data_IF_949371090098
#
_entry.id   IF_949371090098
#
_cell.length_a   1.000
_cell.length_b   1.000
_cell.length_c   1.000
_cell.angle_alpha   90.00
_cell.angle_beta   90.00
_cell.angle_gamma   90.00
#
_symmetry.space_group_name_H-M   'P 1'
#
loop_
_entity.id
_entity.type
_entity.pdbx_description
1 polymer ?
#
# COMPACT_ATOMS: atom_id res chain seq x y z
N UNK A 1 -11.00 26.30 24.47
CA UNK A 1 -10.41 25.19 24.49
C UNK A 1 -10.97 23.58 25.51
N UNK A 2 -11.29 22.29 24.96
CA UNK A 2 -11.41 21.40 25.45
C UNK A 2 -10.29 21.08 26.73
N UNK A 3 -10.56 20.85 27.36
CA UNK A 3 -9.67 20.49 28.87
C UNK A 3 -9.11 19.27 27.71
N UNK A 4 -7.82 19.14 27.89
CA UNK A 4 -6.65 17.95 27.21
C UNK A 4 -6.86 16.77 28.01
N UNK A 5 -7.80 15.40 27.50
CA UNK A 5 -7.96 13.88 28.57
C UNK A 5 -7.16 13.51 29.02
N UNK A 6 -7.26 13.50 30.42
CA UNK A 6 -6.16 12.89 30.69
C UNK A 6 -5.85 11.56 30.29
N UNK A 7 -4.26 11.12 30.63
CA UNK A 7 -4.27 9.73 30.27
C UNK A 7 -4.95 8.67 30.31
N UNK A 8 -5.63 8.21 31.29
CA UNK A 8 -6.52 7.39 32.36
C UNK A 8 -7.90 7.08 31.32
N UNK A 9 -8.18 8.27 30.77
CA UNK A 9 -9.36 8.87 29.97
C UNK A 9 -9.30 8.18 28.17
N UNK A 10 -7.79 8.22 28.26
CA UNK A 10 -7.87 7.67 26.63
C UNK A 10 -7.24 6.24 26.80
N UNK A 11 -6.29 5.96 27.55
CA UNK A 11 -5.95 4.71 27.62
C UNK A 11 -6.03 4.40 29.39
N UNK A 12 -7.23 3.50 29.29
CA UNK A 12 -7.59 3.10 30.20
C UNK A 12 -6.64 2.02 31.41
N UNK A 13 -5.24 1.36 30.78
CA UNK A 13 -4.82 0.57 31.47
C UNK A 13 -3.64 1.26 32.31
N UNK A 14 -3.49 0.89 33.24
CA UNK A 14 -2.78 1.13 33.85
C UNK A 14 -1.53 0.93 34.19
N UNK A 15 -0.99 0.13 33.58
CA UNK A 15 0.04 -0.06 32.68
C UNK A 15 0.39 -0.54 31.45
N UNK A 16 1.46 -0.26 30.49
CA UNK A 16 1.62 -0.44 29.06
C UNK A 16 2.71 -1.79 29.40
N UNK A 17 3.04 -2.54 28.50
CA UNK A 17 4.32 -3.45 28.07
C UNK A 17 5.22 -2.17 28.10
N UNK A 18 6.20 -2.36 28.13
CA UNK A 18 7.65 -1.49 27.27
C UNK A 18 7.61 -1.80 25.92
N UNK A 19 7.85 -0.85 25.11
CA UNK A 19 7.50 -1.17 23.47
C UNK A 19 9.32 -1.68 23.08
N UNK A 20 10.02 -1.93 23.83
CA UNK A 20 11.59 -2.15 23.79
C UNK A 20 11.31 -3.51 23.93
N UNK A 21 10.34 -4.25 24.66
CA UNK A 21 9.71 -5.57 24.95
C UNK A 21 8.89 -6.17 24.07
N UNK A 22 7.76 -5.46 23.50
CA UNK A 22 7.44 -6.37 22.38
C UNK A 22 8.24 -6.27 20.85
N UNK A 23 9.07 -5.39 20.43
CA UNK A 23 9.81 -5.12 19.56
C UNK A 23 10.72 -6.36 19.87
N UNK A 24 11.51 -6.71 20.60
CA UNK A 24 12.05 -7.87 20.95
C UNK A 24 11.75 -8.99 20.94
N UNK A 25 10.26 -9.29 20.95
CA UNK A 25 9.62 -10.52 20.76
C UNK A 25 9.55 -10.30 19.05
N UNK A 26 9.05 -9.68 18.30
CA UNK A 26 8.63 -9.75 16.76
C UNK A 26 10.03 -10.09 16.46
N UNK A 27 11.22 -9.22 16.79
CA UNK A 27 12.32 -9.32 15.90
C UNK A 27 12.96 -11.00 16.45
N UNK A 28 12.79 -12.13 17.50
CA UNK A 28 12.89 -13.08 18.33
C UNK A 28 12.54 -13.88 17.04
N UNK A 29 11.03 -13.88 16.54
CA UNK A 29 10.36 -14.53 15.45
C UNK A 29 10.97 -14.76 14.13
N UNK A 30 11.97 -13.70 13.86
CA UNK A 30 12.57 -14.04 12.37
C UNK A 30 13.64 -14.82 12.32
N UNK A 31 13.76 -15.50 13.60
CA UNK A 31 14.60 -16.78 13.49
C UNK A 31 14.00 -17.97 13.01
N UNK A 32 12.98 -17.77 13.24
CA UNK A 32 11.37 -18.79 13.01
C UNK A 32 10.77 -18.99 11.64
N UNK A 33 10.25 -17.66 11.48
CA UNK A 33 9.21 -16.94 10.03
C UNK A 33 10.52 -16.21 8.96
N UNK A 34 11.14 -17.68 8.08
CA UNK A 34 11.66 -17.76 7.33
C UNK A 34 11.34 -16.79 5.77
N UNK A 35 11.54 -16.09 5.35
CA UNK A 35 11.17 -15.49 3.76
C UNK A 35 11.43 -16.39 2.46
N UNK A 36 10.24 -16.64 1.92
CA UNK A 36 9.84 -17.78 1.04
C UNK A 36 10.20 -16.61 -0.14
N UNK A 37 9.68 -17.60 -1.22
CA UNK A 37 9.65 -17.04 -2.83
C UNK A 37 8.53 -17.41 -3.32
N UNK A 38 8.48 -16.37 -4.48
CA UNK A 38 6.70 -16.05 -5.26
C UNK A 38 7.14 -16.46 -6.38
N UNK A 39 6.26 -16.50 -7.46
CA UNK A 39 6.21 -16.65 -9.05
C UNK A 39 7.02 -15.07 -9.10
N UNK A 40 6.81 -14.26 -8.84
CA UNK A 40 7.60 -12.98 -9.35
C UNK A 40 9.07 -12.75 -8.93
N UNK A 41 9.35 -13.06 -7.82
CA UNK A 41 10.79 -13.25 -7.48
C UNK A 41 11.62 -14.53 -8.05
N UNK A 42 10.93 -15.55 -8.21
CA UNK A 42 11.48 -16.37 -9.39
C UNK A 42 11.38 -15.86 -10.95
N UNK A 43 10.93 -15.46 -11.62
CA UNK A 43 10.71 -14.87 -12.51
C UNK A 43 11.29 -14.16 -13.48
N UNK A 44 11.59 -12.65 -11.84
CA UNK A 44 12.53 -11.69 -12.43
C UNK A 44 14.17 -11.21 -12.12
N UNK A 45 14.41 -12.87 -11.20
CA UNK A 45 15.91 -13.28 -10.49
C UNK A 45 16.24 -12.36 -9.63
N UNK A 46 15.10 -12.09 -8.73
CA UNK A 46 15.75 -11.13 -7.70
C UNK A 46 15.55 -11.62 -6.50
N UNK A 47 15.86 -11.03 -5.23
CA UNK A 47 15.09 -11.45 -3.90
C UNK A 47 14.44 -10.45 -2.93
N UNK A 48 14.46 -9.27 -3.79
CA UNK A 48 13.13 -8.31 -2.94
C UNK A 48 12.67 -7.72 -4.33
N UNK A 49 11.02 -7.36 -3.93
CA UNK A 49 10.44 -6.11 -4.59
C UNK A 49 11.42 -4.61 -4.47
N UNK A 50 12.06 -4.63 -3.46
CA UNK A 50 12.70 -3.54 -3.81
C UNK A 50 13.71 -3.03 -4.33
N UNK A 51 15.23 -4.49 -4.76
CA UNK A 51 15.67 -4.79 -5.62
C UNK A 51 14.90 -5.01 -7.00
N UNK A 52 13.56 -5.10 -7.47
CA UNK A 52 12.96 -4.91 -8.77
C UNK A 52 12.71 -3.85 -9.26
N UNK A 53 11.92 -3.13 -8.19
CA UNK A 53 11.57 -1.62 -8.49
C UNK A 53 12.92 -0.72 -8.77
N UNK A 54 14.10 -1.00 -8.04
CA UNK A 54 15.22 -0.14 -8.48
C UNK A 54 15.69 -0.63 -10.04
N UNK A 55 16.27 -1.97 -10.10
CA UNK A 55 16.11 -2.05 -11.34
C UNK A 55 15.32 -0.97 -12.57
N UNK A 56 13.99 -1.14 -12.72
CA UNK A 56 12.63 -0.81 -13.33
C UNK A 56 13.11 0.99 -13.22
N UNK A 57 13.44 1.24 -12.00
CA UNK A 57 13.80 2.95 -11.82
C UNK A 57 15.33 3.16 -12.79
N UNK A 58 16.01 2.26 -12.58
CA UNK A 58 17.91 2.23 -13.41
C UNK A 58 17.13 2.24 -15.09
N UNK A 59 16.18 1.45 -15.56
CA UNK A 59 15.74 1.24 -17.01
C UNK A 59 14.50 2.24 -17.43
N UNK A 60 14.34 3.60 -16.24
CA UNK A 60 13.21 4.16 -16.59
C UNK A 60 11.76 4.01 -17.03
N UNK A 61 11.71 2.66 -16.18
CA UNK A 61 9.84 2.04 -16.68
C UNK A 61 9.41 2.22 -15.94
N UNK A 62 8.11 2.84 -16.27
CA UNK A 62 7.12 2.66 -15.74
C UNK A 62 6.49 1.31 -15.47
N UNK A 63 6.17 1.25 -13.42
CA UNK A 63 5.33 -0.23 -13.16
C UNK A 63 3.77 -0.18 -13.36
N UNK A 64 2.72 -0.83 -13.18
CA UNK A 64 1.76 -0.92 -13.17
C UNK A 64 1.18 -1.56 -11.86
N UNK A 65 0.39 -1.59 -11.33
CA UNK A 65 -0.43 -2.49 -10.23
C UNK A 65 -1.56 -2.93 -10.60
N UNK A 66 -2.18 -3.82 -10.63
CA UNK A 66 -3.45 -4.50 -10.52
C UNK A 66 -4.32 -4.25 -9.25
N UNK A 67 -4.96 -3.40 -8.69
CA UNK A 67 -6.02 -3.72 -7.37
C UNK A 67 -7.25 -5.43 -7.81
N UNK A 68 -6.98 -6.40 -7.04
CA UNK A 68 -8.07 -7.62 -7.46
C UNK A 68 -8.48 -8.10 -5.87
N UNK A 69 -9.50 -8.94 -5.54
CA UNK A 69 -9.79 -9.54 -4.63
C UNK A 69 -10.98 -10.53 -4.49
N UNK A 70 -11.35 -11.65 -5.45
CA UNK A 70 -12.83 -12.33 -4.83
C UNK A 70 -12.59 -12.76 -3.83
N UNK A 71 -13.51 -13.19 -3.25
CA UNK A 71 -13.79 -13.92 -1.56
C UNK A 71 -13.15 -15.24 -1.38
N UNK A 72 -13.24 -16.35 -3.27
CA UNK A 72 -12.71 -17.25 -3.07
C UNK A 72 -11.03 -17.10 -3.57
N UNK A 73 -10.14 -17.57 -2.42
CA UNK A 73 -8.75 -17.03 -2.69
C UNK A 73 -8.27 -17.96 -4.56
N UNK A 74 -8.74 -18.93 -4.63
CA UNK A 74 -8.31 -19.79 -5.86
C UNK A 74 -9.15 -19.08 -7.12
N UNK A 75 -10.14 -18.42 -6.89
CA UNK A 75 -10.24 -17.68 -7.75
C UNK A 75 -9.70 -16.56 -8.01
N UNK A 76 -9.26 -16.04 -7.34
CA UNK A 76 -8.26 -14.73 -7.18
C UNK A 76 -7.08 -14.85 -7.77
N UNK A 77 -6.35 -16.50 -7.30
CA UNK A 77 -5.49 -16.63 -7.97
C UNK A 77 -5.45 -16.76 -9.12
N UNK A 78 -6.85 -18.02 -9.51
CA UNK A 78 -7.04 -17.82 -11.30
C UNK A 78 -6.87 -16.20 -12.04
N UNK A 79 -7.18 -15.53 -11.91
CA UNK A 79 -8.00 -14.36 -12.31
C UNK A 79 -6.49 -13.54 -12.30
N UNK A 80 -5.77 -13.55 -11.23
CA UNK A 80 -4.49 -13.03 -11.42
C UNK A 80 -3.35 -13.83 -12.93
N UNK A 81 -3.59 -15.22 -12.39
CA UNK A 81 -2.59 -15.45 -13.82
C UNK A 81 -3.77 -14.73 -15.53
N UNK A 82 -4.83 -15.22 -15.28
CA UNK A 82 -5.78 -14.86 -16.34
C UNK A 82 -5.38 -13.11 -17.44
N UNK A 83 -5.25 -12.35 -16.05
CA UNK A 83 -4.57 -10.91 -15.78
C UNK A 83 -3.29 -10.61 -16.73
N UNK A 84 -2.98 -11.81 -15.65
CA UNK A 84 -1.11 -11.49 -16.16
C UNK A 84 -0.48 -11.70 -17.27
N UNK A 85 -1.28 -12.89 -18.04
CA UNK A 85 -0.81 -13.88 -19.15
C UNK A 85 -2.03 -12.91 -20.25
N UNK A 86 -3.23 -12.13 -20.19
CA UNK A 86 -4.03 -11.59 -21.02
C UNK A 86 -3.25 -10.06 -21.54
N UNK A 87 -2.48 -9.63 -20.20
CA UNK A 87 -1.19 -8.33 -20.65
C UNK A 87 -0.14 -8.77 -21.55
N UNK A 88 0.52 -9.97 -20.82
CA UNK A 88 1.96 -10.42 -21.37
C UNK A 88 1.66 -10.48 -22.77
N UNK A 89 0.57 -11.30 -23.55
CA UNK A 89 0.20 -11.73 -24.87
C UNK A 89 0.22 -10.33 -25.72
N UNK A 90 -0.44 -9.44 -25.03
CA UNK A 90 -0.19 -8.09 -25.75
C UNK A 90 1.16 -7.21 -25.60
N UNK A 91 2.37 -7.72 -24.85
CA UNK A 91 3.43 -7.08 -25.09
C UNK A 91 3.73 -6.11 -23.69
N UNK A 92 2.38 -6.09 -22.98
CA UNK A 92 2.20 -5.10 -21.68
C UNK A 92 3.08 -5.90 -20.51
N UNK A 93 3.37 -5.45 -19.40
CA UNK A 93 4.10 -5.64 -18.43
C UNK A 93 3.14 -5.56 -17.09
N UNK A 94 2.59 -6.23 -16.65
CA UNK A 94 2.31 -5.75 -14.94
C UNK A 94 3.03 -7.22 -13.99
N UNK A 95 3.30 -5.56 -13.01
CA UNK A 95 4.36 -5.83 -12.15
C UNK A 95 3.92 -6.28 -10.62
N UNK A 96 2.50 -5.87 -10.44
CA UNK A 96 2.21 -6.34 -8.91
C UNK A 96 0.65 -6.60 -8.95
N UNK A 97 0.26 -7.14 -7.77
CA UNK A 97 -0.81 -7.34 -7.53
C UNK A 97 -1.21 -6.85 -6.23
N UNK A 98 -2.03 -5.60 -5.71
CA UNK A 98 -2.86 -5.42 -4.55
C UNK A 98 -3.83 -6.21 -4.41
N UNK A 99 -3.86 -6.80 -3.34
CA UNK A 99 -4.76 -7.84 -2.74
C UNK A 99 -5.50 -7.50 -1.74
N UNK A 100 -7.18 -7.18 -2.16
CA UNK A 100 -8.17 -6.71 -0.94
C UNK A 100 -8.28 -6.92 -0.65
N UNK A 101 -8.35 -7.70 0.47
CA UNK A 101 -8.29 -8.31 1.58
C UNK A 101 -9.84 -7.71 2.01
N UNK A 102 -10.55 -8.86 2.36
CA UNK A 102 -11.64 -8.65 3.42
C UNK A 102 -11.27 -8.34 5.19
N UNK A 103 -12.22 -7.47 5.60
CA UNK A 103 -12.40 -6.99 7.04
C UNK A 103 -12.17 -8.20 7.93
N UNK A 104 -12.64 -9.52 7.43
CA UNK A 104 -12.11 -10.64 8.31
C UNK A 104 -10.44 -10.87 8.78
N UNK A 105 -10.36 -10.68 7.11
CA UNK A 105 -8.54 -10.99 7.96
C UNK A 105 -8.19 -9.95 9.12
N UNK A 106 -8.70 -9.04 9.27
CA UNK A 106 -8.39 -8.15 10.26
C UNK A 106 -8.50 -8.93 11.87
N UNK A 107 -9.11 -9.91 11.90
CA UNK A 107 -9.46 -10.59 13.16
C UNK A 107 -8.45 -11.98 13.45
N UNK A 108 -8.03 -12.03 14.47
CA UNK A 108 -6.97 -13.49 14.74
C UNK A 108 -7.34 -14.34 13.72
N UNK A 109 -6.84 -15.48 13.24
CA UNK A 109 -7.07 -16.61 12.92
C UNK A 109 -8.54 -17.58 13.60
N UNK A 110 -8.09 -17.64 14.86
CA UNK A 110 -9.19 -18.76 15.52
C UNK A 110 -10.71 -17.76 15.58
N UNK A 111 -11.09 -16.43 15.56
CA UNK A 111 -11.93 -15.47 15.54
C UNK A 111 -12.68 -15.82 14.30
N UNK A 112 -11.89 -15.86 13.25
CA UNK A 112 -12.70 -15.55 11.75
C UNK A 112 -14.33 -15.56 11.42
N UNK A 113 -14.02 -17.22 12.32
CA UNK A 113 -15.24 -17.92 11.76
C UNK A 113 -16.40 -17.42 12.07
N UNK A 114 -16.40 -16.80 13.25
CA UNK A 114 -17.44 -15.77 14.08
C UNK A 114 -17.95 -14.78 13.42
N UNK A 115 -17.15 -13.98 12.93
CA UNK A 115 -16.83 -12.48 12.86
C UNK A 115 -17.26 -12.25 11.28
N UNK A 116 -17.77 -10.97 11.00
CA UNK A 116 -18.59 -10.35 9.71
C UNK A 116 -17.21 -10.70 8.49
N UNK A 117 -18.25 -10.54 7.50
CA UNK A 117 -17.49 -10.92 6.45
C UNK A 117 -18.24 -9.64 4.94
N UNK A 118 -17.36 -9.04 4.51
CA UNK A 118 -17.84 -7.94 3.56
C UNK A 118 -17.88 -8.56 2.28
N UNK A 119 -17.17 -8.28 1.18
CA UNK A 119 -16.79 -8.71 -0.10
C UNK A 119 -15.20 -9.39 -0.64
N UNK A 120 -14.38 -8.43 0.29
CA UNK A 120 -12.93 -8.93 -0.26
C UNK A 120 -12.41 -10.11 -0.08
N UNK A 121 -11.09 -10.15 -0.41
CA UNK A 121 -10.36 -11.83 -0.41
C UNK A 121 -10.24 -12.41 1.32
N UNK A 122 -10.71 -13.69 1.23
CA UNK A 122 -10.19 -13.95 2.50
C UNK A 122 -9.74 -15.36 2.32
N UNK A 123 -7.58 -15.06 2.90
CA UNK A 123 -7.25 -16.37 2.92
C UNK A 123 -7.32 -16.60 4.37
N UNK A 124 -7.66 -17.97 4.68
CA UNK A 124 -7.59 -18.40 5.83
C UNK A 124 -6.70 -20.36 6.03
N UNK A 125 -6.42 -20.15 4.86
CA UNK A 125 -5.47 -21.57 4.84
C UNK A 125 -4.04 -21.26 4.07
N UNK A 126 -2.70 -21.78 5.08
CA UNK A 126 -2.17 -21.79 4.31
C UNK A 126 -1.53 -22.24 2.30
N UNK A 127 -2.63 -22.88 2.21
CA UNK A 127 -2.60 -23.28 0.54
C UNK A 127 -3.34 -22.08 0.03
N UNK A 128 -4.37 -21.00 0.59
CA UNK A 128 -4.65 -19.98 -0.57
C UNK A 128 -3.64 -19.04 0.08
N UNK A 129 -2.62 -18.98 0.63
CA UNK A 129 -1.73 -17.75 0.94
C UNK A 129 -0.75 -17.97 -0.53
N UNK A 130 -0.08 -19.78 -0.57
CA UNK A 130 0.80 -19.90 -1.62
C UNK A 130 0.08 -20.00 -2.59
N UNK A 131 -1.23 -20.46 -3.24
CA UNK A 131 -1.77 -20.53 -4.79
C UNK A 131 -1.80 -18.56 -4.93
N UNK A 132 -2.03 -17.81 -3.95
CA UNK A 132 -1.89 -15.91 -4.93
C UNK A 132 -0.48 -15.92 -4.67
N UNK A 133 0.43 -16.29 -4.11
CA UNK A 133 1.84 -15.85 -4.48
C UNK A 133 2.31 -16.81 -5.82
N UNK A 134 2.06 -18.09 -6.00
CA UNK A 134 2.04 -18.55 -6.74
C UNK A 134 1.59 -18.20 -8.47
N UNK A 135 0.62 -17.66 -8.60
CA UNK A 135 -0.36 -17.12 -9.69
C UNK A 135 0.19 -16.36 -10.82
N UNK A 136 1.15 -15.58 -10.37
CA UNK A 136 1.49 -14.80 -11.47
C UNK A 136 3.12 -14.22 -11.28
N UNK A 137 3.49 -13.78 -12.22
CA UNK A 137 4.95 -13.17 -11.74
C UNK A 137 4.76 -12.37 -12.17
N UNK A 138 3.97 -11.01 -10.87
CA UNK A 138 3.88 -9.93 -10.57
C UNK A 138 3.07 -9.90 -9.07
N UNK A 139 4.56 -8.94 -7.97
CA UNK A 139 4.63 -9.19 -6.61
C UNK A 139 3.09 -9.50 -6.00
N UNK A 140 2.87 -10.23 -4.94
CA UNK A 140 1.56 -9.71 -4.49
C UNK A 140 2.17 -8.95 -3.25
N UNK A 141 1.12 -7.84 -3.61
CA UNK A 141 1.39 -7.06 -2.49
C UNK A 141 0.03 -6.83 -1.36
N UNK A 142 -0.03 -7.51 -0.01
CA UNK A 142 -0.50 -7.79 0.47
C UNK A 142 -0.71 -6.54 1.44
N UNK A 143 -1.90 -5.65 0.92
CA UNK A 143 -2.83 -4.22 1.70
C UNK A 143 -3.70 -4.47 2.71
N UNK A 144 -4.80 -4.74 2.36
CA UNK A 144 -5.80 -4.04 3.45
C UNK A 144 -5.70 -5.60 4.70
N UNK A 145 -5.83 -4.83 5.83
CA UNK A 145 -6.13 -5.44 7.00
C UNK A 145 -4.85 -6.33 7.15
N UNK A 146 -3.81 -6.02 6.71
CA UNK A 146 -2.45 -6.57 7.16
C UNK A 146 -1.46 -5.75 8.24
N UNK A 147 -1.44 -4.75 8.77
CA UNK A 147 -1.31 -4.06 9.20
C UNK A 147 -1.44 -3.22 10.06
N UNK A 148 -1.90 -2.82 11.21
CA UNK A 148 -2.60 -2.30 12.21
C UNK A 148 -3.80 -2.90 12.92
N UNK A 149 -4.08 -4.36 12.49
CA UNK A 149 -4.57 -4.56 13.13
C UNK A 149 -4.80 -6.05 13.96
N UNK A 150 -5.78 -6.48 14.65
CA UNK A 150 -5.25 -7.45 15.77
C UNK A 150 -4.44 -8.68 15.20
N UNK A 151 -4.75 -9.23 14.18
CA UNK A 151 -4.32 -10.00 12.97
C UNK A 151 -2.69 -9.53 12.36
N UNK A 152 -2.25 -8.51 12.65
CA UNK A 152 -1.51 -8.33 12.07
C UNK A 152 0.22 -8.79 12.38
N UNK A 153 0.26 -9.88 13.25
CA UNK A 153 1.38 -10.72 13.70
C UNK A 153 1.55 -11.92 12.80
N UNK A 154 0.18 -12.20 12.99
CA UNK A 154 0.17 -13.83 12.13
C UNK A 154 0.05 -13.93 10.29
N UNK A 155 -1.01 -12.48 9.90
CA UNK A 155 -1.03 -12.34 8.65
C UNK A 155 0.40 -11.75 8.21
N UNK A 156 1.33 -11.36 8.83
CA UNK A 156 2.75 -10.50 8.38
C UNK A 156 3.49 -12.09 8.09
N UNK A 157 3.35 -12.69 9.07
CA UNK A 157 4.21 -14.17 9.11
C UNK A 157 3.27 -15.21 7.79
N UNK A 158 2.44 -15.26 7.38
CA UNK A 158 1.78 -15.39 6.03
C UNK A 158 2.85 -15.03 4.84
N UNK A 159 2.52 -14.12 4.86
CA UNK A 159 2.60 -13.38 4.08
C UNK A 159 4.58 -13.38 3.46
N UNK A 160 5.23 -13.23 4.66
CA UNK A 160 6.56 -13.18 4.62
C UNK A 160 6.94 -14.98 4.15
N UNK A 161 6.38 -15.61 4.96
CA UNK A 161 6.73 -16.80 4.30
C UNK A 161 6.19 -17.40 3.10
N UNK A 162 4.85 -16.58 2.15
CA UNK A 162 4.93 -16.55 0.68
C UNK A 162 5.95 -15.91 -0.38
N UNK A 163 6.63 -15.35 0.41
CA UNK A 163 7.41 -14.57 -0.52
C UNK A 163 7.15 -13.09 -0.45
N UNK A 164 6.30 -12.37 0.53
CA UNK A 164 5.74 -10.87 0.27
C UNK A 164 7.36 -10.19 0.87
N UNK A 165 7.86 -8.73 0.53
CA UNK A 165 8.74 -8.31 0.94
C UNK A 165 8.20 -6.62 0.90
N UNK A 166 6.72 -6.64 0.43
CA UNK A 166 6.40 -5.35 0.97
C UNK A 166 4.45 -5.50 1.14
N UNK A 167 4.40 -4.93 2.52
CA UNK A 167 2.90 -5.66 2.90
C UNK A 167 2.88 -4.86 3.92
N UNK A 168 1.19 -4.39 4.15
CA UNK A 168 0.57 -3.25 5.15
C UNK A 168 -0.71 -2.53 4.47
N UNK A 169 -1.51 -2.74 5.33
CA UNK A 169 -1.26 -0.65 5.15
C UNK A 169 -1.65 -0.12 7.06
N UNK A 170 -0.28 0.10 7.13
CA UNK A 170 -0.44 0.87 8.39
C UNK A 170 -1.02 1.89 9.31
N UNK A 171 -1.61 2.50 8.24
CA UNK A 171 -2.41 3.62 8.49
C UNK A 171 -4.25 3.26 8.69
N UNK A 172 -4.55 2.09 8.34
CA UNK A 172 -5.68 1.41 9.11
C UNK A 172 -5.13 1.26 10.53
N UNK A 173 -4.77 1.44 10.99
CA UNK A 173 -4.36 1.44 12.52
C UNK A 173 -5.37 2.52 13.21
N UNK A 174 -5.52 3.61 12.07
CA UNK A 174 -6.00 4.95 12.66
C UNK A 174 -7.40 4.71 12.65
N UNK A 175 -8.28 4.23 11.18
CA UNK A 175 -9.19 4.62 11.26
C UNK A 175 -10.12 3.02 10.72
N UNK A 176 -9.56 1.67 10.93
CA UNK A 176 -10.46 1.02 10.21
C UNK A 176 -10.22 -0.45 11.93
N UNK A 177 -11.16 0.56 12.39
CA UNK A 177 -11.43 -0.33 14.09
C UNK A 177 -12.29 -1.54 13.32
N UNK A 178 -12.15 -2.81 13.94
CA UNK A 178 -13.33 -3.88 13.71
C UNK A 178 -14.50 -3.90 14.37
N UNK A 179 -15.66 -4.53 14.13
CA UNK A 179 -16.39 -4.85 15.44
C UNK A 179 -16.17 -5.71 15.90
N UNK A 180 -16.63 -5.82 17.30
CA UNK A 180 -16.65 -6.53 18.57
C UNK A 180 -15.51 -6.89 19.14
N UNK A 181 -14.35 -6.16 18.76
CA UNK A 181 -13.17 -6.06 19.39
C UNK A 181 -12.75 -4.57 19.93
N UNK A 182 -12.58 -4.25 21.13
CA UNK A 182 -12.25 -2.82 21.62
C UNK A 182 -10.94 -2.92 22.15
N UNK A 183 -9.99 -4.10 22.11
CA UNK A 183 -8.51 -4.22 22.69
C UNK A 183 -7.50 -3.50 22.03
N UNK A 184 -7.46 -2.07 22.10
CA UNK A 184 -6.92 -1.24 21.48
C UNK A 184 -4.90 -1.57 21.36
N UNK A 185 -5.24 -1.39 22.85
CA UNK A 185 -3.64 -1.97 23.33
C UNK A 185 -2.92 -3.71 22.80
N UNK A 186 -3.41 -4.59 22.69
CA UNK A 186 -3.18 -5.39 21.95
C UNK A 186 -2.99 -5.19 20.46
N UNK A 187 -3.90 -4.73 19.97
CA UNK A 187 -3.82 -4.27 18.36
C UNK A 187 -2.85 -3.14 18.33
N UNK A 188 -2.11 -2.52 18.96
CA UNK A 188 -1.00 -1.76 18.52
C UNK A 188 0.21 -2.79 18.83
N UNK A 189 0.03 -3.71 19.92
CA UNK A 189 1.35 -4.66 20.44
C UNK A 189 1.39 -5.53 19.12
N UNK A 190 0.22 -5.97 18.38
CA UNK A 190 0.25 -7.34 17.42
C UNK A 190 1.31 -6.11 16.36
N UNK A 191 0.49 -5.15 15.62
CA UNK A 191 0.97 -3.85 15.24
C UNK A 191 2.69 -4.14 15.42
N UNK A 192 2.67 -3.43 16.48
CA UNK A 192 4.28 -2.88 16.51
C UNK A 192 5.00 -4.76 16.25
N UNK A 193 4.65 -5.08 16.81
CA UNK A 193 5.32 -6.62 16.54
C UNK A 193 5.50 -7.43 15.32
N UNK A 194 4.50 -6.92 14.41
CA UNK A 194 4.89 -7.24 12.85
C UNK A 194 5.09 -6.30 12.61
N UNK A 195 5.83 -5.46 12.89
CA UNK A 195 6.76 -4.18 12.33
C UNK A 195 7.93 -4.64 12.52
N UNK A 196 8.05 -5.00 13.61
CA UNK A 196 9.45 -5.46 14.53
C UNK A 196 10.22 -6.85 13.94
N UNK A 197 8.95 -7.70 13.16
CA UNK A 197 9.53 -9.12 12.50
C UNK A 197 9.93 -8.41 11.43
N UNK A 198 8.91 -7.62 10.59
CA UNK A 198 9.54 -7.16 9.29
C UNK A 198 11.00 -6.71 9.28
N UNK A 199 11.31 -5.85 10.08
CA UNK A 199 12.23 -5.35 10.19
C UNK A 199 13.83 -5.98 10.71
N UNK A 200 13.31 -6.65 11.47
CA UNK A 200 14.46 -8.48 11.67
C UNK A 200 14.74 -8.99 10.26
N UNK A 201 14.01 -9.49 9.71
CA UNK A 201 13.95 -10.31 8.30
C UNK A 201 15.88 -9.77 7.42
N UNK A 202 16.44 -11.06 7.26
CA UNK A 202 17.62 -10.82 6.27
C UNK A 202 17.55 -9.97 5.27
N UNK A 203 16.17 -10.10 4.37
CA UNK A 203 15.95 -9.34 3.27
C UNK A 203 15.23 -7.98 3.54
N UNK A 204 15.60 -7.31 2.77
CA UNK A 204 14.79 -5.55 2.38
C UNK A 204 13.78 -5.98 2.66
N UNK A 205 12.97 -5.48 3.58
CA UNK A 205 10.95 -5.56 3.76
C UNK A 205 10.56 -4.16 4.17
N UNK A 206 9.45 -3.72 3.78
CA UNK A 206 8.56 -2.31 3.70
C UNK A 206 7.48 -2.66 4.62
N UNK A 207 7.22 -1.96 5.25
CA UNK A 207 5.79 -1.99 5.71
C UNK A 207 5.19 -0.46 5.09
N UNK A 208 4.18 -0.97 4.31
CA UNK A 208 3.29 0.00 3.36
C UNK A 208 2.47 0.61 4.53
N UNK A 209 1.93 1.93 4.10
CA UNK A 209 0.71 2.34 4.67
C UNK A 209 0.37 3.71 3.39
N UNK A 210 -1.18 3.45 3.46
CA UNK A 210 -1.85 4.04 2.23
C UNK A 210 -2.18 6.12 3.48
N UNK A 211 -1.45 7.11 2.97
CA UNK A 211 -2.04 7.67 3.52
C UNK A 211 -3.36 8.50 3.65
N UNK A 212 -4.17 7.84 2.51
CA UNK A 212 -5.50 7.83 2.52
C UNK A 212 -6.27 7.64 3.13
N UNK A 213 -6.20 6.15 3.99
CA UNK A 213 -6.92 5.04 4.63
C UNK A 213 -6.69 5.84 6.38
N UNK A 214 -5.27 6.47 6.50
CA UNK A 214 -5.30 6.94 7.79
C UNK A 214 -6.33 8.15 7.83
N UNK A 215 -5.64 9.11 8.94
CA UNK A 215 -6.25 10.37 9.40
C UNK A 215 -6.16 11.15 7.57
N UNK A 216 -5.65 11.14 6.83
CA UNK A 216 -5.23 11.96 5.71
C UNK A 216 -6.47 12.86 5.21
N UNK A 217 -7.86 12.13 4.48
CA UNK A 217 -8.85 12.63 4.48
C UNK A 217 -9.74 13.32 5.56
N UNK A 218 -9.19 13.17 6.88
CA UNK A 218 -9.97 14.03 7.63
C UNK A 218 -9.36 15.69 8.04
N UNK A 219 -7.78 15.45 7.48
CA UNK A 219 -7.20 16.81 7.19
C UNK A 219 -7.64 17.78 6.22
N UNK A 220 -7.85 19.15 6.86
CA UNK A 220 -8.28 20.29 5.74
C UNK A 220 -7.46 20.67 4.51
N UNK A 221 -6.25 20.26 4.88
CA UNK A 221 -4.70 20.21 3.76
C UNK A 221 -3.88 19.22 3.86
N UNK A 222 -2.92 19.45 2.53
CA UNK A 222 -2.09 18.06 2.71
C UNK A 222 -0.79 17.97 3.51
N UNK A 223 -0.56 18.95 4.00
CA UNK A 223 0.85 19.46 5.01
C UNK A 223 0.76 18.40 6.19
N UNK A 224 -0.43 18.56 6.88
CA UNK A 224 -1.12 17.76 7.96
C UNK A 224 -1.37 15.90 7.43
N UNK A 225 -1.58 15.71 6.47
CA UNK A 225 -1.72 14.27 5.53
C UNK A 225 0.10 13.95 5.25
N UNK A 226 0.74 14.94 4.85
CA UNK A 226 1.86 14.31 4.82
C UNK A 226 2.89 14.32 6.24
N UNK A 227 2.11 15.20 7.00
CA UNK A 227 3.36 15.25 8.66
C UNK A 227 2.97 13.77 8.87
N UNK A 228 1.78 13.00 8.68
CA UNK A 228 1.60 11.87 9.47
C UNK A 228 2.17 10.89 8.27
N UNK A 229 2.42 11.09 7.39
CA UNK A 229 3.91 9.98 7.34
C UNK A 229 5.12 10.36 7.50
N UNK A 230 5.50 11.53 7.91
CA UNK A 230 6.24 11.67 8.82
C UNK A 230 6.50 11.07 10.15
N UNK A 231 5.59 11.34 10.70
CA UNK A 231 4.91 10.44 11.95
C UNK A 231 5.68 8.99 11.48
N UNK A 232 5.06 8.25 10.98
CA UNK A 232 4.86 6.83 10.30
C UNK A 232 6.28 6.37 10.64
N UNK A 233 7.03 7.20 9.52
CA UNK A 233 8.20 7.01 9.16
C UNK A 233 9.33 6.86 10.52
N UNK A 234 8.97 7.92 11.54
CA UNK A 234 9.54 7.72 13.10
C UNK A 234 9.08 6.85 13.41
N UNK A 235 8.06 6.44 13.46
CA UNK A 235 7.82 5.15 14.14
C UNK A 235 8.32 3.64 13.61
N UNK A 236 8.02 3.56 12.50
CA UNK A 236 8.00 2.72 12.02
C UNK A 236 9.70 2.56 11.88
N UNK A 237 10.73 3.15 11.35
CA UNK A 237 12.82 3.06 10.69
C UNK A 237 13.29 3.73 12.08
N UNK A 238 12.86 4.90 12.75
CA UNK A 238 13.53 5.13 13.93
C UNK A 238 13.07 4.47 15.49
N UNK A 239 11.84 4.28 15.38
CA UNK A 239 11.87 3.44 16.85
C UNK A 239 11.75 2.12 16.72
N UNK A 240 11.34 1.16 15.63
CA UNK A 240 10.96 -0.05 15.67
C UNK A 240 12.01 -0.48 14.87
N UNK A 241 12.60 -0.11 14.35
CA UNK A 241 13.81 -0.30 12.92
C UNK A 241 13.59 -1.35 11.58
N UNK A 242 12.37 -0.78 11.19
CA UNK A 242 12.03 -1.42 10.16
C UNK A 242 12.09 -0.45 8.70
N UNK A 243 11.28 -0.63 7.71
CA UNK A 243 11.16 0.33 6.20
C UNK A 243 10.09 0.16 6.30
N UNK A 244 9.56 2.42 6.04
CA UNK A 244 8.33 2.45 5.37
C UNK A 244 8.26 2.94 4.05
N UNK A 245 7.13 2.41 3.49
CA UNK A 245 7.03 3.22 2.41
C UNK A 245 5.67 3.26 1.89
N UNK A 246 5.18 4.65 1.79
CA UNK A 246 3.75 5.66 1.42
C UNK A 246 3.30 4.69 0.00
N UNK A 247 1.95 4.62 0.17
CA UNK A 247 1.09 4.52 -0.89
C UNK A 247 0.03 6.00 -0.27
N UNK A 248 -0.12 6.53 -1.62
CA UNK A 248 -1.42 7.55 -1.81
C UNK A 248 -1.80 7.55 -3.38
N UNK A 249 -3.35 8.11 -3.32
CA UNK A 249 -3.86 9.13 -4.16
C UNK A 249 -5.00 8.62 -4.45
N UNK A 250 -5.75 7.81 -3.28
CA UNK A 250 -7.28 7.31 -3.88
C UNK A 250 -7.86 8.51 -3.69
N UNK A 251 -7.76 9.78 -2.61
CA UNK A 251 -8.69 10.75 -2.84
C UNK A 251 -8.05 12.04 -3.22
N UNK A 252 -7.20 11.71 -4.12
CA UNK A 252 -6.11 13.09 -4.53
C UNK A 252 -6.83 13.58 -6.23
N UNK A 253 -7.68 14.08 -6.16
CA UNK A 253 -8.29 14.71 -7.30
C UNK A 253 -7.26 15.65 -8.71
N UNK A 254 -6.55 16.38 -7.82
CA UNK A 254 -6.28 17.95 -8.39
C UNK A 254 -5.06 16.91 -9.01
N UNK A 255 -4.64 17.21 -10.03
CA UNK A 255 -3.21 16.14 -10.40
C UNK A 255 -1.63 17.29 -10.23
N UNK A 256 -2.11 18.32 -9.31
CA UNK A 256 -1.04 19.39 -9.27
C UNK A 256 -0.49 18.91 -7.62
N UNK A 257 -1.67 18.42 -7.36
CA UNK A 257 -1.51 17.95 -5.98
C UNK A 257 -1.00 16.41 -5.89
N UNK A 258 -1.47 15.79 -6.54
CA UNK A 258 -0.89 14.06 -7.13
C UNK A 258 0.49 14.09 -7.14
N UNK A 259 1.27 14.86 -7.71
CA UNK A 259 1.99 15.31 -8.62
C UNK A 259 3.38 15.91 -7.30
N UNK A 260 3.10 16.79 -6.69
CA UNK A 260 3.60 17.56 -5.30
C UNK A 260 3.61 16.60 -4.68
N UNK A 261 2.95 16.16 -4.34
CA UNK A 261 2.91 14.92 -3.06
C UNK A 261 3.88 13.75 -3.37
N UNK A 262 4.20 13.18 -4.49
CA UNK A 262 4.82 12.43 -5.47
C UNK A 262 6.33 13.08 -5.14
N UNK A 263 6.88 14.57 -5.15
CA UNK A 263 7.86 15.10 -4.42
C UNK A 263 8.21 15.41 -3.60
N UNK A 264 7.12 15.70 -2.73
CA UNK A 264 7.21 15.83 -1.44
C UNK A 264 8.11 14.14 -0.80
N UNK A 265 7.34 13.30 -1.43
CA UNK A 265 8.00 11.61 -0.83
C UNK A 265 9.50 11.63 -1.34
N UNK A 266 9.93 11.93 -2.46
CA UNK A 266 10.90 11.78 -3.07
C UNK A 266 12.27 12.84 -2.19
N UNK A 267 11.67 14.16 -2.07
CA UNK A 267 12.67 14.78 -1.14
C UNK A 267 12.73 14.52 0.67
N UNK A 268 11.90 13.32 0.72
CA UNK A 268 12.18 12.89 2.08
C UNK A 268 13.28 11.55 1.89
N UNK A 269 13.48 11.19 0.90
CA UNK A 269 13.96 9.84 0.84
C UNK A 269 13.68 8.81 0.21
N UNK A 270 11.91 8.59 0.09
CA UNK A 270 11.51 7.59 -0.72
C UNK A 270 11.64 7.29 -2.02
N UNK A 271 12.73 6.22 -1.44
CA UNK A 271 13.11 5.33 -3.27
C UNK A 271 12.28 4.05 -3.85
N UNK A 272 11.59 3.65 -2.77
CA UNK A 272 10.80 2.13 -3.03
C UNK A 272 9.60 2.26 -2.66
N UNK A 273 8.45 3.21 -3.32
CA UNK A 273 7.06 3.22 -2.50
C UNK A 273 6.21 2.15 -3.28
N UNK A 274 5.81 1.69 -2.45
CA UNK A 274 4.70 0.81 -3.14
C UNK A 274 3.68 0.74 -4.52
N UNK A 275 2.61 2.29 -4.30
CA UNK A 275 1.86 2.00 -5.31
C UNK A 275 1.60 3.68 -5.10
N UNK A 276 0.98 4.07 -6.55
CA UNK A 276 -0.03 5.74 -6.39
C UNK A 276 -0.55 5.29 -7.22
N UNK A 277 -2.12 5.37 -6.09
CA UNK A 277 -3.23 4.35 -5.95
C UNK A 277 -4.29 5.31 -6.73
N UNK A 278 -5.21 4.55 -8.01
CA UNK A 278 -5.86 5.55 -8.81
C UNK A 278 -6.99 6.56 -8.33
N UNK A 279 -7.40 7.36 -8.51
CA UNK A 279 -8.50 8.56 -8.17
C UNK A 279 -9.62 7.86 -8.29
N UNK A 280 -10.12 6.77 -6.77
CA UNK A 280 -11.56 5.70 -6.97
C UNK A 280 -12.73 7.11 -6.02
N UNK A 281 -12.43 8.48 -5.58
CA UNK A 281 -13.62 9.08 -5.49
C UNK A 281 -14.18 10.13 -6.97
N UNK A 282 -13.25 10.02 -8.01
CA UNK A 282 -13.42 10.85 -9.18
C UNK A 282 -14.53 9.59 -10.13
N UNK A 283 -14.47 8.55 -9.44
CA UNK A 283 -15.17 7.22 -9.97
C UNK A 283 -17.19 7.31 -9.33
N UNK A 284 -17.75 7.01 -10.95
CA UNK A 284 -19.04 7.00 -10.10
C UNK A 284 -20.00 5.98 -11.30
N UNK A 285 -21.46 6.21 -11.09
CA UNK A 285 -22.30 4.68 -11.88
C UNK A 285 -21.76 5.06 -13.78
N UNK A 286 -21.02 6.40 -14.18
CA UNK A 286 -21.06 6.34 -15.49
C UNK A 286 -19.58 6.12 -16.00
N UNK A 287 -19.57 5.26 -17.23
CA UNK A 287 -18.47 4.77 -17.53
C UNK A 287 -17.66 5.59 -18.17
N UNK A 288 -17.75 6.44 -18.74
CA UNK A 288 -17.61 7.26 -19.69
C UNK A 288 -16.58 8.57 -18.64
N UNK A 289 -17.39 8.68 -18.04
CA UNK A 289 -16.88 9.79 -16.81
C UNK A 289 -15.67 8.99 -16.83
N UNK A 290 -15.75 7.93 -15.96
CA UNK A 290 -14.67 6.98 -14.96
C UNK A 290 -13.68 6.59 -16.53
N UNK A 291 -13.77 6.59 -17.40
CA UNK A 291 -12.37 6.48 -18.35
C UNK A 291 -11.62 7.83 -18.38
N UNK A 292 -12.53 8.62 -18.71
CA UNK A 292 -12.02 10.33 -18.99
C UNK A 292 -10.92 10.70 -17.35
N UNK A 293 -11.54 10.31 -16.25
CA UNK A 293 -11.10 10.20 -14.85
C UNK A 293 -9.75 9.25 -15.03
N UNK A 294 -9.92 8.21 -15.57
CA UNK A 294 -8.81 7.49 -15.62
C UNK A 294 -7.62 7.90 -16.32
N UNK A 295 -7.98 7.91 -17.31
CA UNK A 295 -7.07 8.67 -18.31
C UNK A 295 -6.15 9.78 -17.92
N UNK A 296 -7.21 10.94 -16.94
CA UNK A 296 -6.06 12.30 -16.49
C UNK A 296 -5.22 12.04 -15.44
N UNK A 297 -5.77 11.36 -14.29
CA UNK A 297 -4.20 11.26 -13.50
C UNK A 297 -3.73 9.78 -13.89
N UNK A 298 -3.63 9.33 -14.77
CA UNK A 298 -2.58 8.27 -14.92
C UNK A 298 -1.59 9.11 -15.68
N UNK A 299 -2.23 10.25 -16.70
CA UNK A 299 -1.36 11.32 -17.64
C UNK A 299 -0.13 11.83 -16.14
N UNK A 300 -0.61 12.37 -15.54
CA UNK A 300 0.16 13.15 -14.64
C UNK A 300 0.80 12.35 -13.92
N UNK A 301 0.08 10.96 -13.49
CA UNK A 301 1.31 10.71 -12.28
C UNK A 301 2.28 9.50 -12.97
N UNK A 302 1.96 9.35 -14.48
CA UNK A 302 2.91 8.82 -15.25
C UNK A 302 4.40 9.90 -15.87
N UNK A 303 3.90 11.27 -15.85
CA UNK A 303 5.19 12.30 -16.48
C UNK A 303 5.64 12.25 -15.48
N UNK A 304 5.38 12.45 -13.80
CA UNK A 304 5.89 12.72 -13.13
C UNK A 304 6.49 11.45 -12.49
N UNK A 305 6.47 10.21 -12.11
CA UNK A 305 7.00 9.12 -12.37
C UNK A 305 8.34 9.47 -13.66
N UNK A 306 8.33 9.64 -14.79
CA UNK A 306 9.33 9.72 -15.67
C UNK A 306 10.41 10.86 -15.64
N UNK A 307 9.76 11.81 -14.97
CA UNK A 307 10.95 12.94 -14.50
C UNK A 307 11.53 12.61 -12.86
N UNK A 308 11.28 12.28 -11.98
CA UNK A 308 11.47 11.98 -10.99
C UNK A 308 11.37 11.02 -10.17
N UNK A 309 11.63 9.50 -10.82
CA UNK A 309 10.73 7.96 -10.17
C UNK A 309 11.58 7.93 -8.77
N UNK A 310 9.82 7.40 -7.93
CA UNK A 310 10.34 6.90 -6.58
C UNK A 310 10.26 5.67 -6.18
N UNK A 311 10.09 4.62 -7.63
CA UNK A 311 9.97 3.29 -7.63
C UNK A 311 8.11 3.11 -7.20
N UNK A 312 7.19 3.57 -7.41
CA UNK A 312 5.61 3.89 -6.96
C UNK A 312 5.76 2.85 -8.52
N UNK A 313 4.77 2.10 -8.11
CA UNK A 313 3.63 1.00 -9.35
C UNK A 313 2.31 2.17 -9.66
N UNK A 314 1.91 2.24 -10.51
CA UNK A 314 0.76 3.36 -10.85
C UNK A 314 -0.64 2.15 -10.94
N UNK A 315 -1.40 2.78 -10.28
CA UNK A 315 -2.74 1.20 -10.21
C UNK A 315 -3.77 2.17 -11.40
N UNK A 316 -3.94 1.64 -12.69
CA UNK A 316 -5.24 2.03 -13.59
C UNK A 316 -6.40 1.16 -13.05
N UNK A 317 -7.47 1.79 -12.34
CA UNK A 317 -8.42 1.29 -11.75
C UNK A 317 -9.36 1.25 -12.85
N UNK A 318 -10.12 0.02 -12.93
CA UNK A 318 -11.44 -0.07 -13.78
C UNK A 318 -12.61 0.78 -13.75
N UNK A 319 -13.16 0.86 -14.98
CA UNK A 319 -14.22 2.04 -15.21
C UNK A 319 -15.42 1.53 -14.32
N UNK A 320 -15.73 -0.02 -13.86
CA UNK A 320 -16.77 -0.21 -13.21
C UNK A 320 -16.42 -0.58 -11.78
N UNK A 321 -15.50 0.00 -11.40
CA UNK A 321 -15.46 -0.38 -9.64
C UNK A 321 -16.06 0.94 -8.57
N UNK A 322 -16.82 1.45 -9.18
CA UNK A 322 -17.80 2.33 -8.17
C UNK A 322 -18.95 1.47 -8.27
N UNK A 323 -19.39 0.52 -9.79
CA UNK A 323 -20.71 -0.14 -9.72
C UNK A 323 -20.71 -1.93 -8.79
N UNK A 324 -19.23 -2.01 -8.70
CA UNK A 324 -19.26 -3.59 -8.98
C UNK A 324 -17.35 -4.05 -8.88
N UNK A 325 -17.45 -5.24 -8.34
CA UNK A 325 -16.12 -5.79 -8.37
C UNK A 325 -14.97 -5.96 -10.06
N UNK A 326 -14.60 -5.52 -10.30
CA UNK A 326 -14.24 -5.75 -11.89
C UNK A 326 -14.14 -7.30 -12.32
N UNK A 327 -14.11 -8.00 -13.36
CA UNK A 327 -13.79 -8.78 -13.95
C UNK A 327 -12.62 -8.78 -14.54
N UNK A 328 -11.44 -9.61 -14.53
CA UNK A 328 -10.22 -9.84 -15.26
C UNK A 328 -9.91 -9.03 -16.66
N UNK A 329 -10.95 -8.99 -17.43
CA UNK A 329 -11.10 -8.35 -19.08
C UNK A 329 -11.33 -7.00 -18.62
N UNK A 330 -11.60 -5.96 -17.51
CA UNK A 330 -11.88 -4.74 -17.54
C UNK A 330 -10.41 -4.55 -16.70
N UNK A 331 -9.93 -4.97 -15.51
CA UNK A 331 -8.32 -5.06 -15.18
C UNK A 331 -7.27 -5.03 -16.22
N UNK A 332 -7.89 -6.00 -17.29
CA UNK A 332 -6.69 -5.89 -18.79
C UNK A 332 -7.08 -4.90 -19.65
N UNK A 333 -8.43 -4.21 -19.68
CA UNK A 333 -8.81 -2.89 -20.29
C UNK A 333 -8.40 -1.82 -19.89
N UNK A 334 -8.41 -1.41 -18.63
CA UNK A 334 -7.26 0.10 -18.11
C UNK A 334 -6.10 -0.42 -17.95
N UNK A 335 -5.26 -1.36 -17.68
CA UNK A 335 -3.72 -1.98 -18.04
C UNK A 335 -3.32 -1.36 -19.34
N UNK A 336 -4.45 -1.80 -20.30
CA UNK A 336 -3.96 -1.42 -21.95
C UNK A 336 -4.13 0.00 -22.16
N UNK A 337 -5.25 0.53 -21.40
CA UNK A 337 -5.33 2.38 -21.59
C UNK A 337 -3.72 3.07 -21.14
N UNK A 338 -3.46 2.42 -19.69
CA UNK A 338 -2.37 2.76 -18.69
C UNK A 338 -1.17 2.83 -19.79
N UNK A 339 -1.22 1.40 -20.22
CA UNK A 339 0.55 1.72 -21.29
C UNK A 339 -0.16 2.42 -22.79
N UNK A 340 -0.87 2.17 -23.20
CA UNK A 340 -0.87 3.38 -24.23
C UNK A 340 -0.85 4.88 -23.97
N UNK A 341 -0.56 5.60 -22.51
CA UNK A 341 -0.70 6.90 -21.86
C UNK A 341 0.68 6.61 -22.25
N UNK A 342 1.18 5.19 -21.66
CA UNK A 342 2.77 5.31 -20.99
C UNK A 342 3.67 5.99 -22.53
N UNK A 343 3.11 4.84 -23.46
CA UNK A 343 3.74 5.11 -25.25
C UNK A 343 3.65 6.71 -25.21
N UNK A 344 2.87 7.40 -24.59
CA UNK A 344 2.10 8.47 -25.04
C UNK A 344 3.10 9.76 -23.77
N UNK A 345 3.96 9.12 -23.31
CA UNK A 345 3.80 10.20 -21.99
C UNK A 345 5.03 11.34 -22.43
N UNK A 346 6.14 10.86 -23.28
CA UNK A 346 7.07 12.13 -23.72
C UNK A 346 6.65 13.19 -24.48
N UNK A 347 5.31 13.22 -25.10
CA UNK A 347 4.87 14.27 -25.58
C UNK A 347 4.05 15.42 -24.78
N UNK A 348 3.49 14.63 -24.03
CA UNK A 348 2.74 15.60 -22.94
C UNK A 348 3.59 15.69 -21.55
N UNK A 349 5.24 15.37 -20.79
CA UNK A 349 6.02 16.14 -20.17
C UNK A 349 6.47 17.24 -20.57
N UNK A 350 7.14 17.43 -21.69
CA UNK A 350 7.38 18.78 -21.80
C UNK A 350 6.30 20.12 -21.61
N UNK A 351 5.13 20.04 -21.32
CA UNK A 351 3.82 19.93 -21.37
C UNK A 351 3.67 21.34 -19.97
N UNK A 352 4.17 19.92 -18.75
CA UNK A 352 4.22 20.43 -17.53
C UNK A 352 5.26 21.35 -16.56
N UNK A 353 4.71 22.02 -16.35
CA UNK A 353 6.32 23.04 -15.09
C UNK A 353 5.98 22.18 -14.05
N UNK A 354 7.06 21.44 -14.43
CA UNK A 354 7.60 20.89 -12.73
C UNK A 354 7.97 21.86 -11.69
N UNK A 355 8.18 23.77 -11.93
CA UNK A 355 8.86 24.07 -11.03
C UNK A 355 7.69 24.48 -10.04
N UNK A 356 6.60 24.82 -10.99
CA UNK A 356 5.26 24.49 -9.74
C UNK A 356 5.06 23.59 -8.84
N UNK A 357 5.38 22.41 -9.64
CA UNK A 357 5.18 20.90 -8.92
C UNK A 357 6.39 20.72 -7.31
N UNK A 358 7.50 21.45 -8.00
CA UNK A 358 7.96 21.03 -6.98
C UNK A 358 8.36 22.43 -5.70
N UNK A 359 7.44 23.41 -6.43
CA UNK A 359 7.20 24.67 -4.91
C UNK A 359 6.33 24.19 -4.46
N UNK A 360 4.99 23.74 -4.64
CA UNK A 360 4.62 22.72 -3.81
C UNK A 360 4.46 21.62 -2.95
N UNK A 361 5.52 21.26 -3.47
CA UNK A 361 6.34 19.64 -2.81
C UNK A 361 7.37 20.68 -1.57
N UNK A 362 7.75 21.65 -1.43
CA UNK A 362 8.69 22.12 -0.72
C UNK A 362 7.28 22.96 0.17
N UNK A 363 6.75 23.33 0.20
CA UNK A 363 5.64 23.64 1.00
C UNK A 363 5.07 22.53 1.86
N UNK A 364 4.68 21.46 1.05
CA UNK A 364 3.92 20.04 2.01
C UNK A 364 5.23 19.36 2.79
N UNK A 365 6.38 19.66 2.68
CA UNK A 365 7.54 19.30 3.10
C UNK A 365 7.30 20.18 4.49
N UNK A 366 7.61 21.58 4.55
CA UNK A 366 7.74 22.05 5.45
C UNK A 366 6.22 22.18 6.66
N UNK A 367 5.12 22.01 5.66
CA UNK A 367 4.15 22.10 6.96
C UNK A 367 3.80 20.95 7.12
N UNK A 368 4.79 19.62 6.72
CA UNK A 368 4.43 18.46 7.02
C UNK A 368 5.67 18.27 8.37
N UNK A 369 6.58 18.90 8.38
CA UNK A 369 7.91 18.98 9.32
C UNK A 369 7.00 19.57 10.75
N UNK A 370 6.39 20.78 10.15
CA UNK A 370 5.89 21.53 11.43
C UNK A 370 4.64 20.68 12.59
N UNK A 371 3.87 19.82 11.39
CA UNK A 371 3.02 18.70 11.86
C UNK A 371 3.80 17.81 12.88
N UNK A 372 4.48 17.05 12.22
CA UNK A 372 5.33 15.90 13.11
C UNK A 372 5.99 16.54 14.11
N UNK A 373 6.77 17.85 14.37
CA UNK A 373 7.49 18.27 15.50
C UNK A 373 6.45 18.91 16.65
N UNK A 374 5.04 18.98 16.36
CA UNK A 374 4.04 19.78 16.68
C UNK A 374 3.89 18.12 17.63
N UNK A 375 3.71 16.58 17.22
CA UNK A 375 2.88 15.95 17.49
C UNK A 375 4.26 15.51 18.53
N UNK A 376 5.06 14.93 18.35
CA UNK A 376 6.45 14.11 18.37
C UNK A 376 6.73 15.34 19.88
#
# INVERSE_FOLDING_TARGET
MSALRERAQLIPEPELRRGAEVVAEGRAMARRIVPGRCAFLDHYGVETEAEYKRRCVAEGRVMLHAAIGYRDPFRTARACTEVWEALDKKGYRLDRFGLVFDRNMGYPPEMRAEMPKDTGLINDTEEAWHAIAAAAPAAPYYGDFMIGQPASFENAAMAIETGATMMGNLSHFYNYRLLYIEDEVGRAESTVKAIALLGAQPKEMYVGSNADDGFGPLFTDLACTFGLVLVEKYLVETLIGARHATVYGNMFADPRTRMAFQRALAMVGEETGPMVYGATTLYGPDLDANYASLSHYLTFDIATLRDRPTGHALTPIPVTEYTRIPEPGEIVEAHVVANRLIERAATVEPLIDFAVVDQIAEDLVAGGERFRDALL
#
